data_IF_911356979045
#
_entry.id   IF_911356979045
#
_cell.length_a   1.000
_cell.length_b   1.000
_cell.length_c   1.000
_cell.angle_alpha   90.00
_cell.angle_beta   90.00
_cell.angle_gamma   90.00
#
_symmetry.space_group_name_H-M   'P 1'
#
loop_
_entity.id
_entity.type
_entity.pdbx_description
1 polymer ?
#
# COMPACT_ATOMS: atom_id res chain seq x y z
N UNK A 1 -4.10 -5.63 -2.39
CA UNK A 1 -2.41 -6.03 -2.20
C UNK A 1 -2.09 -6.86 -1.74
N UNK A 2 -0.71 -7.58 -2.72
CA UNK A 2 -0.46 -9.27 -2.72
C UNK A 2 0.66 -9.62 -1.88
N UNK A 3 0.57 -8.61 -0.35
CA UNK A 3 1.79 -9.10 0.85
C UNK A 3 1.93 -10.19 1.25
N UNK A 4 1.04 -11.02 1.23
CA UNK A 4 1.22 -12.42 1.64
C UNK A 4 1.82 -13.52 0.67
N UNK A 5 1.52 -12.95 -0.84
CA UNK A 5 2.41 -13.59 -2.24
C UNK A 5 3.85 -13.19 -2.07
N UNK A 6 4.19 -12.07 -2.04
CA UNK A 6 5.18 -11.88 -1.66
C UNK A 6 6.59 -12.47 -0.41
N UNK A 7 5.49 -12.81 0.93
CA UNK A 7 6.11 -13.77 1.98
C UNK A 7 6.18 -14.81 1.68
N UNK A 8 5.21 -15.64 0.87
CA UNK A 8 5.29 -16.99 0.34
C UNK A 8 6.56 -16.84 -1.00
N UNK A 9 6.94 -16.35 -1.33
CA UNK A 9 7.93 -15.92 -2.63
C UNK A 9 9.09 -15.80 -1.82
N UNK A 10 9.35 -15.72 -0.13
CA UNK A 10 10.64 -15.76 0.55
C UNK A 10 11.19 -14.32 1.18
N UNK A 11 10.16 -13.42 0.97
CA UNK A 11 10.30 -12.00 1.58
C UNK A 11 10.21 -12.27 3.31
N UNK A 12 11.42 -12.09 4.03
CA UNK A 12 11.43 -11.79 5.12
C UNK A 12 10.78 -10.34 5.78
N UNK A 13 10.67 -9.25 4.92
CA UNK A 13 10.83 -8.34 4.99
C UNK A 13 9.65 -7.94 3.97
N UNK A 14 8.84 -7.14 4.07
CA UNK A 14 7.36 -6.33 3.16
C UNK A 14 7.38 -5.10 3.36
N UNK A 15 7.70 -3.83 2.22
CA UNK A 15 6.98 -2.63 2.78
C UNK A 15 6.29 -2.70 1.30
N UNK A 16 5.10 -2.31 1.47
CA UNK A 16 3.87 -2.33 1.50
C UNK A 16 3.76 -0.68 0.33
N UNK A 17 3.83 0.03 -0.82
CA UNK A 17 3.34 1.06 -1.64
C UNK A 17 1.83 1.22 -1.88
N UNK A 18 1.25 1.73 -1.22
CA UNK A 18 -0.32 1.95 -1.31
C UNK A 18 -0.67 3.33 -2.07
N UNK A 19 -0.64 3.29 -3.27
CA UNK A 19 -1.35 4.51 -4.22
C UNK A 19 -2.76 4.49 -4.84
N UNK A 20 -3.08 4.10 -4.07
CA UNK A 20 -4.95 3.71 -4.09
C UNK A 20 -5.61 5.20 -4.00
N UNK A 21 -6.67 5.64 -4.52
CA UNK A 21 -7.65 6.80 -4.47
C UNK A 21 -8.04 6.41 -3.02
N UNK A 22 -8.64 7.52 -2.69
CA UNK A 22 -9.47 7.56 -1.09
C UNK A 22 -10.76 7.47 -2.44
N UNK A 23 -11.93 6.50 -1.45
CA UNK A 23 -13.25 7.09 -1.73
C UNK A 23 -13.56 8.79 -2.23
N UNK A 24 -14.07 8.73 -3.14
CA UNK A 24 -14.65 9.92 -3.39
C UNK A 24 -16.06 10.13 -2.97
N UNK A 25 -16.65 10.93 -2.53
CA UNK A 25 -17.99 11.41 -1.82
C UNK A 25 -18.85 10.89 -2.89
N UNK A 26 -20.10 10.55 -1.63
CA UNK A 26 -21.19 10.01 -1.97
C UNK A 26 -21.76 10.64 -3.28
N UNK A 27 -21.62 10.04 -4.34
CA UNK A 27 -22.57 10.62 -5.77
C UNK A 27 -23.73 9.75 -5.90
N UNK A 28 -25.03 10.18 -6.10
CA UNK A 28 -26.29 9.22 -6.84
C UNK A 28 -25.86 8.38 -7.76
N UNK A 29 -25.79 7.22 -7.76
CA UNK A 29 -25.35 6.36 -8.84
C UNK A 29 -26.65 6.70 -9.89
N UNK A 30 -26.03 6.94 -11.30
CA UNK A 30 -27.11 6.84 -12.13
C UNK A 30 -27.45 6.01 -13.23
N UNK A 31 -26.96 4.99 -12.93
CA UNK A 31 -27.50 3.95 -13.03
C UNK A 31 -26.76 2.50 -12.92
N UNK A 32 -27.07 1.40 -13.06
CA UNK A 32 -26.50 -0.18 -12.49
C UNK A 32 -25.17 -0.01 -12.49
N UNK A 33 -24.15 0.52 -13.37
CA UNK A 33 -22.76 0.25 -13.47
C UNK A 33 -22.06 0.90 -12.34
N UNK A 34 -22.65 2.43 -12.35
CA UNK A 34 -22.32 3.25 -11.38
C UNK A 34 -22.51 2.68 -9.76
N UNK A 35 -23.62 1.75 -9.96
CA UNK A 35 -23.33 0.80 -8.31
C UNK A 35 -22.57 0.03 -8.21
N UNK A 36 -22.21 -0.89 -9.56
CA UNK A 36 -21.32 -2.08 -9.43
C UNK A 36 -19.91 -1.62 -9.39
N UNK A 37 -19.85 0.23 -9.83
CA UNK A 37 -17.97 0.26 -9.87
C UNK A 37 -17.98 0.78 -8.67
N UNK A 38 -19.17 1.35 -7.89
CA UNK A 38 -18.79 2.01 -6.43
C UNK A 38 -18.80 0.63 -5.05
N UNK A 39 -19.50 -0.19 -5.61
CA UNK A 39 -19.84 -1.84 -4.65
C UNK A 39 -17.81 -2.07 -4.77
N UNK A 40 -17.74 -2.34 -6.44
CA UNK A 40 -16.08 -2.75 -6.06
C UNK A 40 -15.00 -2.12 -5.60
N UNK A 41 -15.27 -0.72 -5.76
CA UNK A 41 -14.38 0.24 -4.98
C UNK A 41 -14.22 0.29 -3.77
N UNK A 42 -14.89 0.11 -3.01
CA UNK A 42 -15.78 -0.49 -1.64
C UNK A 42 -14.97 -1.67 -0.91
N UNK A 43 -14.97 -2.48 -1.69
CA UNK A 43 -14.41 -4.16 -1.56
C UNK A 43 -12.73 -4.12 -1.88
N UNK A 44 -12.37 -3.32 -2.95
CA UNK A 44 -11.14 -3.49 -3.11
C UNK A 44 -10.60 -2.36 -1.91
N UNK A 45 -10.80 -1.23 -1.21
CA UNK A 45 -10.13 -0.54 -0.36
C UNK A 45 -10.37 -1.48 0.80
N UNK A 46 -11.91 -2.03 1.73
CA UNK A 46 -11.63 -2.92 2.78
C UNK A 46 -10.93 -3.53 2.63
N UNK A 47 -10.51 -4.32 1.16
CA UNK A 47 -9.75 -5.44 1.19
C UNK A 47 -7.90 -5.18 1.49
N UNK A 48 -7.79 -3.89 0.64
CA UNK A 48 -6.01 -3.26 0.68
C UNK A 48 -6.30 -2.94 2.09
N UNK A 49 -7.18 -2.24 2.84
CA UNK A 49 -6.77 -2.11 4.41
C UNK A 49 -6.54 -3.25 5.11
N UNK A 50 -7.32 -4.31 5.24
CA UNK A 50 -7.01 -5.68 6.00
C UNK A 50 -5.26 -5.93 5.46
N UNK A 51 -4.68 -6.40 3.91
CA UNK A 51 -4.30 -7.03 3.91
C UNK A 51 -2.99 -5.98 4.08
N UNK A 52 -3.13 -4.73 4.22
CA UNK A 52 -1.87 -3.80 4.89
C UNK A 52 -1.40 -3.75 6.08
N UNK A 53 -1.98 -3.74 6.62
CA UNK A 53 -1.93 -5.42 7.99
C UNK A 53 -0.79 -5.93 8.20
N UNK A 54 -0.62 -6.83 7.39
CA UNK A 54 0.48 -7.88 7.52
C UNK A 54 2.11 -7.26 6.40
N UNK A 55 2.47 -5.76 6.13
CA UNK A 55 3.48 -5.26 5.62
C UNK A 55 4.50 -5.46 6.66
N UNK A 56 5.27 -4.96 6.85
CA UNK A 56 6.26 -4.37 7.77
C UNK A 56 6.13 -2.78 7.76
N UNK A 57 5.94 -2.18 6.64
CA UNK A 57 6.14 -0.80 6.42
C UNK A 57 5.29 -0.52 5.05
N UNK A 58 4.25 0.28 5.61
CA UNK A 58 3.37 0.89 4.37
C UNK A 58 4.05 2.41 3.68
N UNK A 59 4.21 2.66 3.05
CA UNK A 59 4.69 4.02 1.95
C UNK A 59 3.14 4.56 1.43
N UNK A 60 2.44 5.64 1.58
CA UNK A 60 1.44 6.08 0.65
C UNK A 60 1.43 7.35 0.17
N UNK A 61 2.48 7.23 -0.66
CA UNK A 61 2.71 8.64 -1.57
C UNK A 61 0.79 9.33 -1.80
N UNK A 62 0.64 10.79 -1.73
CA UNK A 62 -0.21 11.45 -2.09
C UNK A 62 -0.18 11.92 -3.32
N UNK A 63 0.03 10.81 -4.50
CA UNK A 63 -0.01 11.19 -5.97
C UNK A 63 -0.25 12.22 -6.61
N UNK A 64 -1.69 12.75 -5.84
CA UNK A 64 -2.29 14.14 -6.28
C UNK A 64 -3.21 13.67 -7.58
N UNK A 65 -3.20 12.67 -8.19
CA UNK A 65 -4.27 12.01 -9.33
C UNK A 65 -5.46 12.41 -9.36
N UNK A 66 -5.99 12.65 -10.42
CA UNK A 66 -7.82 12.87 -10.03
C UNK A 66 -8.25 11.46 -10.99
N UNK A 67 -7.18 10.46 -12.15
CA UNK A 67 -7.59 9.16 -11.89
C UNK A 67 -6.59 8.98 -12.64
N UNK A 68 -6.71 7.51 -12.29
CA UNK A 68 -5.66 6.32 -12.51
C UNK A 68 -5.37 6.13 -13.96
N UNK A 69 -6.19 6.82 -14.85
CA UNK A 69 -5.66 7.02 -16.43
C UNK A 69 -4.98 8.32 -16.60
N UNK A 70 -4.85 8.89 -15.70
CA UNK A 70 -4.40 10.08 -15.98
C UNK A 70 -3.01 10.20 -16.18
N UNK A 71 -2.00 10.36 -17.33
CA UNK A 71 -0.48 10.16 -17.71
C UNK A 71 0.03 11.35 -17.79
N UNK A 72 -0.55 12.51 -17.61
CA UNK A 72 -0.08 13.70 -17.76
C UNK A 72 1.03 14.45 -16.40
N UNK A 73 0.28 13.45 -15.38
CA UNK A 73 0.95 13.76 -13.85
C UNK A 73 1.87 12.86 -13.66
N UNK A 74 2.56 12.48 -14.12
CA UNK A 74 3.51 11.37 -13.96
C UNK A 74 4.62 11.59 -13.47
N UNK A 75 5.26 12.95 -14.20
CA UNK A 75 6.74 13.68 -12.94
C UNK A 75 5.85 13.65 -11.77
N UNK A 76 4.87 14.49 -11.22
CA UNK A 76 4.71 14.83 -9.70
C UNK A 76 4.49 13.05 -9.44
N UNK A 77 3.65 12.32 -9.54
CA UNK A 77 3.78 11.09 -9.14
C UNK A 77 4.93 10.59 -8.36
N UNK A 78 6.14 10.71 -9.59
CA UNK A 78 7.59 10.57 -9.11
C UNK A 78 8.17 11.22 -7.96
N UNK A 79 7.80 12.41 -8.36
CA UNK A 79 8.29 13.08 -6.84
C UNK A 79 7.76 13.17 -5.72
N UNK A 80 6.12 12.87 -5.67
CA UNK A 80 5.44 12.67 -4.60
C UNK A 80 6.04 10.70 -3.71
N UNK A 81 6.34 10.30 -4.86
CA UNK A 81 6.92 9.02 -4.56
C UNK A 81 8.50 9.56 -3.61
N UNK A 82 9.12 9.73 -4.29
CA UNK A 82 10.30 10.07 -3.45
C UNK A 82 10.12 10.72 -2.02
N UNK A 83 9.42 11.75 -2.21
CA UNK A 83 9.47 13.08 -0.73
C UNK A 83 8.11 12.13 -0.16
N UNK A 84 7.69 10.92 -0.68
CA UNK A 84 7.16 9.77 1.06
C UNK A 84 8.20 8.65 1.60
N UNK A 85 9.12 8.46 0.78
CA UNK A 85 10.25 7.64 1.22
C UNK A 85 11.47 8.78 1.62
N UNK A 86 11.66 10.20 1.56
CA UNK A 86 12.34 10.83 1.92
C UNK A 86 11.69 10.93 3.76
N UNK A 87 10.66 11.68 3.59
CA UNK A 87 9.93 11.32 4.56
C UNK A 87 9.79 10.15 5.49
N UNK A 88 9.89 8.74 5.17
CA UNK A 88 9.82 7.91 5.90
C UNK A 88 11.15 7.16 5.64
N UNK A 89 12.24 7.64 5.58
CA UNK A 89 13.35 6.70 5.40
C UNK A 89 13.92 6.17 6.90
N UNK A 90 13.58 7.14 7.76
CA UNK A 90 14.49 6.81 8.99
C UNK A 90 13.84 5.71 9.93
N UNK A 91 12.21 5.82 9.84
CA UNK A 91 11.06 4.57 10.04
C UNK A 91 11.25 3.40 9.31
N UNK A 92 11.61 3.25 7.88
CA UNK A 92 11.97 1.67 7.24
C UNK A 92 13.33 1.56 7.58
N UNK A 93 14.41 2.42 7.73
CA UNK A 93 15.48 1.73 8.22
C UNK A 93 15.54 1.52 9.85
N UNK A 94 14.57 1.96 10.70
CA UNK A 94 14.27 0.97 11.86
C UNK A 94 13.67 0.25 12.07
N UNK A 95 12.30 -0.21 11.16
CA UNK A 95 11.82 -1.46 10.67
C UNK A 95 12.84 -2.10 10.38
N UNK A 96 13.72 -2.20 9.08
CA UNK A 96 14.65 -3.05 8.76
C UNK A 96 15.43 -3.70 10.06
N UNK A 97 16.35 -2.75 10.43
CA UNK A 97 16.96 -2.91 11.84
C UNK A 97 16.38 -3.52 12.98
N UNK A 98 15.32 -3.62 12.87
CA UNK A 98 14.38 -4.46 14.03
C UNK A 98 14.08 -6.13 13.65
N UNK A 99 13.82 -6.01 12.12
CA UNK A 99 13.58 -7.56 11.80
C UNK A 99 14.69 -8.10 11.68
N UNK A 100 15.89 -7.64 11.49
CA UNK A 100 17.21 -8.42 11.17
C UNK A 100 17.84 -8.93 12.43
N UNK A 101 17.59 -8.24 13.83
CA UNK A 101 18.17 -8.42 14.84
C UNK A 101 17.06 -9.72 15.71
N UNK A 102 16.03 -9.80 15.11
CA UNK A 102 14.59 -10.64 15.56
C UNK A 102 14.87 -11.73 15.15
N UNK A 103 15.36 -12.16 13.71
CA UNK A 103 15.98 -12.72 12.82
C UNK A 103 17.40 -13.63 13.39
N UNK A 104 18.32 -12.60 13.93
CA UNK A 104 19.55 -13.34 13.88
C UNK A 104 19.46 -13.86 15.23
N UNK A 105 18.62 -13.71 16.28
CA UNK A 105 18.14 -13.88 17.62
C UNK A 105 17.41 -15.61 17.63
N UNK A 106 17.01 -15.94 16.22
CA UNK A 106 16.36 -17.51 16.21
C UNK A 106 14.85 -17.35 16.64
N UNK A 107 14.27 -15.98 16.70
CA UNK A 107 12.47 -15.71 17.44
C UNK A 107 12.17 -15.71 15.61
N UNK A 108 12.79 -15.89 14.67
CA UNK A 108 11.48 -15.75 13.56
C UNK A 108 11.17 -17.16 13.07
N UNK A 109 11.18 -17.98 13.34
CA UNK A 109 10.61 -19.17 12.62
C UNK A 109 9.14 -19.77 13.21
N UNK A 110 8.75 -19.56 14.18
CA UNK A 110 7.53 -19.65 14.54
C UNK A 110 6.14 -19.35 14.45
N UNK A 111 5.91 -18.63 12.93
CA UNK A 111 4.58 -18.31 12.56
C UNK A 111 4.60 -18.52 11.46
N UNK A 112 4.55 -19.73 11.14
CA UNK A 112 3.67 -20.21 9.82
C UNK A 112 2.48 -20.08 9.75
#
# INVERSE_FOLDING_TARGET
>A
MPIRAARLLGADFVIAVDVGDSLGAFETPRNALDVIARADSLARIALNKEQLKAADVVLSPRNGITHWADFSTTAQAIDRGAEEVECQIATVRSALRKTRLLRWLGWGSRRR
#
